data_IF_884779716630
#
_entry.id   IF_884779716630
#
_cell.length_a   1.000
_cell.length_b   1.000
_cell.length_c   1.000
_cell.angle_alpha   90.00
_cell.angle_beta   90.00
_cell.angle_gamma   90.00
#
_symmetry.space_group_name_H-M   'P 1'
#
loop_
_entity.id
_entity.type
_entity.pdbx_description
1 polymer ?
#
# COMPACT_ATOMS: atom_id res chain seq x y z
N UNK A 1 -49.21 39.21 6.02
CA UNK A 1 -48.48 38.40 5.01
C UNK A 1 -47.52 37.64 5.26
N UNK A 2 -48.19 36.08 5.29
CA UNK A 2 -46.98 35.36 6.08
C UNK A 2 -46.55 34.78 4.97
N UNK A 3 -44.99 34.16 4.69
CA UNK A 3 -43.93 33.96 3.59
C UNK A 3 -44.29 32.36 4.11
N UNK A 4 -44.86 31.51 2.93
CA UNK A 4 -45.05 30.22 2.79
C UNK A 4 -43.95 29.82 2.64
N UNK A 5 -43.00 29.11 3.94
CA UNK A 5 -41.70 28.02 4.17
C UNK A 5 -41.81 26.83 2.95
N UNK A 6 -40.93 26.94 1.91
CA UNK A 6 -40.65 25.56 0.98
C UNK A 6 -40.08 24.55 1.47
N UNK A 7 -40.67 23.43 1.52
CA UNK A 7 -40.50 22.09 2.23
C UNK A 7 -38.80 22.36 1.18
N UNK A 8 -38.10 22.10 2.21
CA UNK A 8 -36.19 21.68 2.01
C UNK A 8 -36.64 20.35 1.53
N UNK A 9 -35.77 20.24 0.43
CA UNK A 9 -35.75 18.75 -0.60
C UNK A 9 -35.12 17.84 0.28
N UNK A 10 -35.35 16.48 0.72
CA UNK A 10 -35.20 15.74 0.91
C UNK A 10 -34.12 15.28 0.85
N UNK A 11 -32.78 15.44 0.98
CA UNK A 11 -31.52 14.91 0.76
C UNK A 11 -31.68 13.32 0.50
N UNK A 12 -31.48 12.57 -0.99
CA UNK A 12 -32.00 11.69 -1.31
C UNK A 12 -30.57 10.97 -0.22
N UNK A 13 -30.51 9.69 0.77
CA UNK A 13 -29.67 9.71 1.64
C UNK A 13 -28.41 8.64 0.57
N UNK A 14 -27.31 9.80 0.03
CA UNK A 14 -26.69 8.62 -0.42
C UNK A 14 -25.36 8.42 0.97
N UNK A 15 -25.25 7.39 0.48
CA UNK A 15 -24.24 6.37 1.56
C UNK A 15 -22.61 7.30 1.56
N UNK A 16 -22.44 7.75 2.66
CA UNK A 16 -20.97 8.44 2.87
C UNK A 16 -19.63 7.54 2.46
N UNK A 17 -18.89 7.94 1.58
CA UNK A 17 -17.95 7.54 1.14
C UNK A 17 -17.55 6.96 2.06
N UNK A 18 -16.74 5.68 2.22
CA UNK A 18 -15.71 5.18 3.21
C UNK A 18 -14.48 4.78 2.73
N UNK A 19 -13.34 5.59 3.40
CA UNK A 19 -11.93 5.24 3.00
C UNK A 19 -11.61 3.43 2.97
N UNK A 20 -11.11 3.09 1.62
CA UNK A 20 -10.57 1.80 2.09
C UNK A 20 -9.13 2.04 1.80
N UNK A 21 -8.42 1.21 2.34
CA UNK A 21 -6.89 0.92 1.56
C UNK A 21 -6.39 0.82 0.65
N UNK A 22 -5.53 0.96 -0.05
CA UNK A 22 -5.27 0.29 -1.48
C UNK A 22 -4.51 -1.11 -0.69
N UNK A 23 -4.99 -2.20 -1.51
CA UNK A 23 -4.34 -3.33 -1.14
C UNK A 23 -3.51 -3.80 -2.61
N UNK A 24 -2.40 -4.09 -1.95
CA UNK A 24 -1.55 -4.38 -3.63
C UNK A 24 -1.08 -6.06 -3.24
N UNK A 25 -1.57 -7.19 -4.01
CA UNK A 25 -0.95 -8.30 -4.30
C UNK A 25 0.72 -8.14 -4.94
N UNK A 26 1.72 -8.76 -3.77
CA UNK A 26 2.94 -8.48 -3.83
C UNK A 26 3.43 -10.08 -4.59
N UNK A 27 2.67 -11.31 -4.49
CA UNK A 27 3.27 -12.34 -4.73
C UNK A 27 4.59 -12.49 -4.34
N UNK A 28 4.74 -12.46 -3.10
CA UNK A 28 6.10 -12.26 -2.06
C UNK A 28 5.28 -12.80 -0.44
N UNK A 29 6.85 -12.66 0.28
CA UNK A 29 6.42 -12.33 2.18
C UNK A 29 6.24 -10.82 1.92
N UNK A 30 5.73 -10.77 3.12
CA UNK A 30 5.08 -9.43 3.92
C UNK A 30 6.61 -8.50 4.23
N UNK A 31 6.97 -7.44 3.39
CA UNK A 31 7.43 -6.28 3.70
C UNK A 31 7.91 -5.86 5.09
N UNK A 32 8.93 -5.78 6.02
CA UNK A 32 9.06 -5.41 6.83
C UNK A 32 8.24 -3.91 7.42
N UNK A 33 7.46 -3.75 8.37
CA UNK A 33 6.95 -2.76 8.42
C UNK A 33 8.16 -1.37 9.05
N UNK A 34 7.42 -0.34 8.64
CA UNK A 34 8.35 0.89 9.12
C UNK A 34 9.06 0.95 10.66
N UNK A 35 7.80 0.37 11.66
CA UNK A 35 8.25 0.73 12.87
C UNK A 35 9.95 -0.99 13.26
N UNK A 36 9.41 -1.90 12.16
CA UNK A 36 10.46 -2.73 12.11
C UNK A 36 12.14 -2.28 11.82
N UNK A 37 11.85 -1.38 10.43
CA UNK A 37 13.17 -1.11 9.91
C UNK A 37 13.56 -0.35 10.55
N UNK A 38 12.96 0.65 11.85
CA UNK A 38 13.94 1.84 12.36
C UNK A 38 14.33 1.24 13.77
N UNK A 39 13.58 -0.15 14.56
CA UNK A 39 14.44 -0.42 15.42
C UNK A 39 15.32 -1.87 15.29
N UNK A 40 15.14 -2.86 14.52
CA UNK A 40 15.64 -4.21 13.95
C UNK A 40 17.30 -3.73 13.34
N UNK A 41 17.70 -2.77 12.75
CA UNK A 41 18.66 -2.48 12.32
C UNK A 41 19.03 -2.52 10.93
N UNK A 42 18.05 -2.27 9.67
CA UNK A 42 17.55 -2.55 8.68
C UNK A 42 18.36 -1.42 8.24
N UNK A 43 18.30 -0.22 9.22
CA UNK A 43 18.87 1.25 8.39
C UNK A 43 20.62 1.16 8.56
N UNK A 44 21.05 0.34 9.38
CA UNK A 44 23.07 0.07 9.75
C UNK A 44 23.31 0.29 8.44
N UNK A 45 22.98 -0.50 7.30
CA UNK A 45 24.54 -0.65 5.90
C UNK A 45 23.59 0.91 4.97
N UNK A 46 22.49 1.53 5.39
CA UNK A 46 22.10 2.83 4.60
C UNK A 46 22.16 3.87 4.82
N UNK A 47 22.44 4.33 3.65
CA UNK A 47 23.44 5.83 3.94
C UNK A 47 22.44 6.98 4.78
N UNK A 48 23.17 7.51 5.91
CA UNK A 48 21.71 8.71 6.35
C UNK A 48 21.02 9.42 5.72
N UNK A 49 20.22 9.91 5.51
CA UNK A 49 20.06 11.51 4.89
C UNK A 49 20.47 12.58 5.62
N UNK A 50 20.63 13.15 4.81
CA UNK A 50 21.16 14.70 4.27
C UNK A 50 20.04 15.80 5.20
N UNK A 51 20.24 17.00 5.72
CA UNK A 51 19.32 17.81 6.61
C UNK A 51 18.43 18.26 5.86
N UNK A 52 19.12 18.63 4.34
CA UNK A 52 18.29 19.14 2.88
C UNK A 52 17.47 18.00 2.03
N UNK A 53 17.44 16.51 2.31
CA UNK A 53 16.76 15.59 2.00
C UNK A 53 15.84 15.53 3.41
N UNK A 54 16.16 15.60 3.85
CA UNK A 54 14.86 15.47 5.14
C UNK A 54 13.80 16.74 5.16
N UNK A 55 14.64 18.10 4.73
CA UNK A 55 13.72 19.05 4.36
C UNK A 55 12.60 19.11 3.38
N UNK A 56 13.59 18.10 2.07
CA UNK A 56 12.12 17.96 1.22
C UNK A 56 11.56 16.64 1.45
N UNK A 57 11.06 15.93 2.92
CA UNK A 57 10.30 14.71 2.55
C UNK A 57 10.90 13.57 2.77
N UNK A 58 12.27 13.65 2.37
CA UNK A 58 13.25 12.33 2.06
C UNK A 58 13.24 11.66 3.54
N UNK A 59 13.42 10.42 3.87
CA UNK A 59 14.42 9.81 4.94
C UNK A 59 15.00 8.65 4.35
N UNK A 60 15.98 8.40 5.12
CA UNK A 60 16.95 7.02 4.94
C UNK A 60 15.81 5.71 4.98
N UNK A 61 14.70 5.54 5.71
CA UNK A 61 14.48 4.26 5.59
C UNK A 61 13.39 4.23 5.08
N UNK A 62 12.81 5.74 3.81
CA UNK A 62 11.79 5.09 3.03
C UNK A 62 12.56 4.65 1.82
N UNK A 63 14.12 5.13 1.71
CA UNK A 63 14.82 3.72 0.59
C UNK A 63 14.77 2.57 0.68
N UNK A 64 14.99 2.53 2.34
CA UNK A 64 15.80 0.77 3.19
C UNK A 64 13.80 0.26 2.55
N UNK A 65 12.62 0.88 2.91
CA UNK A 65 11.05 0.06 2.67
C UNK A 65 11.49 -0.25 1.35
N UNK A 66 11.67 0.87 0.05
CA UNK A 66 11.11 0.55 -1.02
C UNK A 66 12.24 -0.30 -1.67
N UNK A 67 13.57 -0.30 -1.26
CA UNK A 67 14.39 -1.56 -1.65
C UNK A 67 14.47 -3.09 -1.23
N UNK A 68 13.45 -2.69 -0.06
CA UNK A 68 12.87 -4.47 0.64
C UNK A 68 11.52 -4.83 0.15
N UNK A 69 11.07 -4.14 -0.35
CA UNK A 69 9.40 -4.28 -1.12
C UNK A 69 9.84 -4.87 -2.28
N UNK A 70 10.49 -4.50 -2.79
CA UNK A 70 11.58 -4.77 -4.29
C UNK A 70 12.32 -6.41 -4.67
N UNK A 71 12.53 -6.55 -3.69
CA UNK A 71 13.48 -7.39 -3.23
C UNK A 71 12.55 -8.70 -2.71
N UNK A 72 11.30 -8.18 -2.18
CA UNK A 72 10.32 -9.27 -1.93
C UNK A 72 9.12 -9.92 -2.95
N UNK A 73 8.55 -8.77 -3.39
CA UNK A 73 7.49 -8.81 -4.79
C UNK A 73 8.15 -9.76 -5.80
N UNK A 74 6.97 -10.87 -6.28
CA UNK A 74 7.12 -11.74 -7.26
C UNK A 74 7.42 -12.99 -6.66
N UNK A 75 8.37 -13.23 -5.49
CA UNK A 75 9.33 -14.40 -5.33
C UNK A 75 8.69 -15.80 -5.41
N UNK A 76 7.30 -15.61 -5.11
CA UNK A 76 6.37 -17.03 -4.85
C UNK A 76 5.72 -16.42 -6.43
N UNK A 77 5.97 -15.99 -7.53
CA UNK A 77 5.30 -16.01 -8.36
C UNK A 77 6.17 -16.94 -9.71
N UNK A 78 5.15 -18.10 -10.01
CA UNK A 78 5.74 -19.45 -11.29
C UNK A 78 5.07 -19.15 -12.16
N UNK A 79 5.88 -18.52 -13.33
CA UNK A 79 5.02 -18.61 -14.89
C UNK A 79 5.03 -19.98 -15.21
N UNK A 80 3.67 -20.00 -15.70
CA UNK A 80 3.15 -21.42 -16.43
C UNK A 80 4.16 -21.20 -17.88
N UNK A 81 5.67 -21.98 -17.58
CA UNK A 81 5.87 -21.91 -18.52
C UNK A 81 5.58 -22.78 -19.77
N UNK A 82 4.88 -22.13 -20.99
CA UNK A 82 5.06 -22.58 -22.25
C UNK A 82 4.63 -24.31 -22.29
N UNK A 83 3.18 -24.85 -22.74
CA UNK A 83 2.64 -25.85 -22.95
C UNK A 83 2.89 -27.23 -22.21
N UNK A 84 1.92 -27.44 -21.98
CA UNK A 84 0.95 -28.90 -21.58
C UNK A 84 0.25 -29.19 -20.61
N UNK A 85 -0.74 -29.35 -20.59
CA UNK A 85 -1.60 -30.49 -19.53
C UNK A 85 -2.43 -29.60 -18.36
N UNK A 86 -3.64 -30.10 -18.30
CA UNK A 86 -4.77 -29.83 -16.89
C UNK A 86 -4.41 -29.96 -15.78
N UNK A 87 -4.64 -29.17 -14.68
CA UNK A 87 -5.77 -29.90 -13.74
C UNK A 87 -6.22 -28.89 -13.28
N UNK A 88 -7.65 -29.13 -13.61
CA UNK A 88 -8.75 -28.47 -12.45
C UNK A 88 -8.58 -28.90 -11.33
N UNK A 89 -8.03 -28.49 -10.34
CA UNK A 89 -8.54 -28.69 -9.05
C UNK A 89 -9.62 -27.85 -8.38
N UNK A 90 -10.81 -27.97 -8.67
CA UNK A 90 -11.93 -27.32 -7.93
C UNK A 90 -11.90 -28.93 -6.57
N UNK A 91 -11.95 -27.60 -5.37
CA UNK A 91 -12.62 -28.15 -4.08
C UNK A 91 -13.10 -26.88 -3.78
#
# INVERSE_FOLDING_TARGET
MQQGFMPIPQEEYVESYRYSPIHVELEGPDPPTHEEILTQGYLSNIRSATDQEKGGGYDSYLACQRAMLDAVCGLFYVPDTFGGGSSKNQT
#
